data_IF_150555834222
#
_entry.id   IF_150555834222
#
_cell.length_a   1.000
_cell.length_b   1.000
_cell.length_c   1.000
_cell.angle_alpha   90.00
_cell.angle_beta   90.00
_cell.angle_gamma   90.00
#
_symmetry.space_group_name_H-M   'P 1'
#
loop_
_entity.id
_entity.type
_entity.pdbx_description
1 polymer ?
#
# COMPACT_ATOMS: atom_id res chain seq x y z
N UNK A 1 15.61 -19.44 7.12
CA UNK A 1 15.47 -18.31 8.70
C UNK A 1 14.53 -17.00 7.81
N UNK A 2 14.97 -16.45 7.25
CA UNK A 2 14.71 -15.14 6.17
C UNK A 2 13.52 -14.93 5.89
N UNK A 3 12.85 -15.44 5.70
CA UNK A 3 11.16 -15.61 4.72
C UNK A 3 10.28 -15.40 6.43
N UNK A 4 10.65 -15.42 7.52
CA UNK A 4 9.68 -15.30 8.79
C UNK A 4 10.17 -13.80 8.87
N UNK A 5 11.18 -13.46 9.04
CA UNK A 5 11.77 -11.87 9.43
C UNK A 5 10.91 -11.10 8.22
N UNK A 6 11.10 -11.52 6.71
CA UNK A 6 10.41 -10.69 5.82
C UNK A 6 9.09 -10.66 5.99
N UNK A 7 8.04 -11.24 6.25
CA UNK A 7 7.03 -11.85 6.64
C UNK A 7 6.55 -10.48 7.58
N UNK A 8 7.12 -11.15 8.70
CA UNK A 8 7.12 -9.84 10.13
C UNK A 8 6.92 -8.44 10.05
N UNK A 9 8.02 -8.38 9.25
CA UNK A 9 8.45 -6.90 8.81
C UNK A 9 7.44 -6.14 7.70
N UNK A 10 7.22 -6.93 6.93
CA UNK A 10 5.55 -6.44 6.30
C UNK A 10 4.50 -6.09 7.27
N UNK A 11 4.34 -7.13 7.69
CA UNK A 11 3.27 -6.77 9.04
C UNK A 11 3.30 -5.68 9.68
N UNK A 12 4.36 -5.54 10.12
CA UNK A 12 4.91 -4.74 10.99
C UNK A 12 4.67 -2.94 9.97
N UNK A 13 5.38 -3.16 9.28
CA UNK A 13 5.02 -2.02 8.16
C UNK A 13 3.69 -1.49 7.67
N UNK A 14 2.71 -1.99 7.35
CA UNK A 14 1.36 -2.59 7.10
C UNK A 14 0.78 -1.97 8.33
N UNK A 15 0.61 -2.39 9.54
CA UNK A 15 0.14 -2.34 10.83
C UNK A 15 0.37 -0.36 10.91
N UNK A 16 1.39 -0.15 11.05
CA UNK A 16 1.51 1.13 11.00
C UNK A 16 1.18 1.82 10.31
N UNK A 17 1.51 1.96 9.13
CA UNK A 17 0.75 3.12 8.15
C UNK A 17 -0.52 2.88 8.35
N UNK A 18 -1.07 1.69 8.58
CA UNK A 18 -2.87 1.75 8.82
C UNK A 18 -3.48 3.00 10.21
N UNK A 19 -2.65 2.04 11.07
CA UNK A 19 -2.68 3.60 12.56
C UNK A 19 -2.42 4.78 12.05
N UNK A 20 -1.31 5.29 11.23
CA UNK A 20 -1.78 6.27 11.06
C UNK A 20 -2.02 7.27 9.72
N UNK A 21 -2.61 6.56 9.24
CA UNK A 21 -3.29 7.23 7.95
C UNK A 21 -4.11 7.13 7.66
N UNK A 22 -4.67 5.45 8.00
CA UNK A 22 -6.45 4.59 7.78
C UNK A 22 -7.25 4.99 9.11
N UNK A 23 -6.58 4.95 10.76
CA UNK A 23 -6.68 4.96 11.34
C UNK A 23 -8.13 3.88 11.91
N UNK A 24 -9.02 3.69 12.71
CA UNK A 24 -10.11 2.79 12.83
C UNK A 24 -9.80 1.18 12.94
N UNK A 25 -10.23 0.34 13.30
CA UNK A 25 -9.84 -1.25 13.60
C UNK A 25 -9.38 -1.65 12.16
N UNK A 26 -8.73 -2.47 12.26
CA UNK A 26 -8.08 -3.39 11.11
C UNK A 26 -9.15 -4.07 10.79
N UNK A 27 -9.18 -4.60 9.52
CA UNK A 27 -10.27 -4.91 8.03
C UNK A 27 -9.94 -6.51 8.61
N UNK A 28 -11.06 -6.93 8.54
CA UNK A 28 -11.52 -8.75 8.91
C UNK A 28 -10.65 -9.55 8.06
N UNK A 29 -9.65 -9.89 8.27
CA UNK A 29 -9.03 -11.34 7.55
C UNK A 29 -9.29 -12.42 7.63
N UNK A 30 -9.79 -13.35 6.61
CA UNK A 30 -10.10 -14.75 6.73
C UNK A 30 -8.66 -15.25 7.35
N UNK A 31 -9.06 -16.25 8.25
CA UNK A 31 -8.01 -17.08 8.63
C UNK A 31 -7.53 -18.22 7.70
N UNK A 32 -6.14 -18.35 7.08
CA UNK A 32 -5.38 -18.78 6.50
C UNK A 32 -3.44 -18.92 6.41
N UNK A 33 -3.40 -19.13 5.34
CA UNK A 33 -2.16 -19.04 5.94
C UNK A 33 -1.12 -17.63 6.30
N UNK A 34 -0.03 -17.54 6.80
CA UNK A 34 0.27 -15.89 7.45
C UNK A 34 0.36 -15.44 6.14
N UNK A 35 1.37 -15.80 5.23
CA UNK A 35 1.88 -15.29 3.90
C UNK A 35 0.52 -14.51 3.18
N UNK A 36 -0.31 -15.13 2.74
CA UNK A 36 -1.65 -15.22 2.50
C UNK A 36 -2.72 -13.80 3.43
N UNK A 37 -2.72 -14.06 4.32
CA UNK A 37 -3.21 -13.16 5.12
C UNK A 37 -2.34 -11.29 5.30
N UNK A 38 -1.17 -11.97 5.35
CA UNK A 38 -0.31 -10.16 5.00
C UNK A 38 -0.60 -9.71 3.70
N UNK A 39 -0.59 -10.61 2.76
CA UNK A 39 -0.59 -10.04 1.62
C UNK A 39 -2.06 -9.33 1.10
N UNK A 40 -3.33 -9.82 1.78
CA UNK A 40 -4.66 -9.68 1.85
C UNK A 40 -5.11 -8.36 2.40
N UNK A 41 -3.86 -8.44 3.79
CA UNK A 41 -4.35 -7.29 4.50
C UNK A 41 -3.44 -5.90 3.66
N UNK A 42 -2.57 -6.05 3.26
CA UNK A 42 -1.50 -4.89 2.66
C UNK A 42 -2.41 -4.32 1.22
N UNK A 43 -3.20 -5.71 0.62
CA UNK A 43 -4.17 -5.22 -0.49
C UNK A 43 -5.08 -4.02 -0.34
N UNK A 44 -5.69 -4.69 0.89
CA UNK A 44 -6.99 -4.10 1.70
C UNK A 44 -6.34 -2.42 1.81
N UNK A 45 -5.39 -2.18 2.57
CA UNK A 45 -4.41 -1.11 2.81
C UNK A 45 -4.41 -0.29 1.60
N UNK A 46 -4.03 -0.71 0.33
CA UNK A 46 -3.56 0.03 -0.30
C UNK A 46 -4.93 0.42 -1.21
N UNK A 47 -6.28 -0.14 -1.17
CA UNK A 47 -7.32 -0.05 -2.10
C UNK A 47 -7.72 1.21 -1.17
N UNK A 48 -7.96 1.28 0.01
CA UNK A 48 -8.64 2.15 1.20
C UNK A 48 -7.55 3.44 0.33
N UNK A 49 -6.24 3.11 1.32
CA UNK A 49 -5.49 4.82 0.66
C UNK A 49 -5.83 5.38 -0.88
N UNK A 50 -6.00 4.29 -1.76
CA UNK A 50 -6.68 4.73 -2.99
C UNK A 50 -7.92 4.91 -2.95
N UNK A 51 -8.59 4.79 -2.23
CA UNK A 51 -10.38 5.05 -1.84
C UNK A 51 -10.44 6.79 -1.45
N UNK A 52 -9.43 7.32 -0.80
CA UNK A 52 -9.44 8.13 0.43
C UNK A 52 -8.16 9.55 -1.30
N UNK A 53 -8.20 8.87 -1.79
CA UNK A 53 -6.95 9.78 -3.21
C UNK A 53 -7.95 11.01 -3.86
N UNK A 54 -7.34 12.09 -3.94
CA UNK A 54 -7.84 13.07 -4.43
C UNK A 54 -7.26 13.91 -4.97
N UNK A 55 -7.44 14.67 -5.65
CA UNK A 55 -6.67 15.68 -7.14
C UNK A 55 -5.10 16.07 -6.30
N UNK A 56 -5.73 17.04 -4.95
CA UNK A 56 -4.99 17.42 -3.71
C UNK A 56 -3.92 16.53 -2.77
N UNK A 57 -4.54 15.71 -2.63
CA UNK A 57 -3.29 14.35 -2.31
C UNK A 57 -3.08 13.18 -3.11
N UNK A 58 -3.18 13.35 -4.12
CA UNK A 58 -2.83 11.95 -4.94
C UNK A 58 -1.31 11.96 -4.65
N UNK A 59 0.02 12.92 -4.84
CA UNK A 59 1.42 12.76 -4.14
C UNK A 59 1.65 12.13 -3.38
N UNK A 60 0.20 12.27 -2.23
CA UNK A 60 0.90 12.16 -0.74
C UNK A 60 0.61 10.53 -0.88
N UNK A 61 -0.50 9.85 -1.46
CA UNK A 61 -0.98 8.55 -1.23
C UNK A 61 -0.12 8.21 -1.93
N UNK A 62 0.75 8.03 -3.25
CA UNK A 62 2.24 7.64 -3.92
C UNK A 62 3.05 7.88 -2.77
N UNK A 63 3.34 8.49 -2.18
CA UNK A 63 4.37 8.35 -1.38
C UNK A 63 4.36 7.61 -0.30
N UNK A 64 3.03 7.35 0.49
CA UNK A 64 2.58 6.48 1.35
C UNK A 64 2.88 4.91 0.87
N UNK A 65 1.87 4.81 -0.04
CA UNK A 65 2.30 3.46 -0.79
C UNK A 65 3.54 3.09 -1.21
N UNK A 66 4.44 4.05 -1.94
CA UNK A 66 5.13 3.35 -2.27
C UNK A 66 6.37 3.37 -1.08
N UNK A 67 6.69 3.57 0.11
CA UNK A 67 7.19 3.29 1.33
C UNK A 67 6.49 1.56 2.18
N UNK A 68 5.60 1.17 1.60
CA UNK A 68 5.45 0.11 2.00
C UNK A 68 6.13 -0.88 0.73
N UNK A 69 6.25 -0.66 -0.42
CA UNK A 69 6.78 -1.40 -1.33
C UNK A 69 8.11 -1.26 -2.37
N UNK A 70 8.77 -0.10 -1.36
CA UNK A 70 9.65 0.23 -2.42
C UNK A 70 11.14 -0.82 -2.40
N UNK A 71 11.42 -1.43 -1.58
CA UNK A 71 12.68 -2.22 -1.25
C UNK A 71 12.12 -4.19 -1.69
N UNK A 72 10.55 -3.83 -2.25
CA UNK A 72 10.59 -5.53 -2.35
C UNK A 72 10.86 -5.70 -3.74
N UNK A 73 11.10 -7.28 -4.36
CA UNK A 73 11.31 -7.74 -5.54
C UNK A 73 10.13 -6.73 -6.72
N UNK A 74 10.23 -6.80 -7.98
CA UNK A 74 9.31 -6.51 -8.70
C UNK A 74 8.59 -7.42 -9.50
N UNK A 75 8.35 -8.98 -8.94
CA UNK A 75 7.76 -9.58 -9.14
C UNK A 75 6.56 -9.76 -7.66
N UNK A 76 6.60 -8.56 -6.50
CA UNK A 76 5.71 -8.71 -5.75
C UNK A 76 4.03 -8.60 -5.99
N UNK A 77 3.35 -9.20 -5.87
CA UNK A 77 2.21 -8.56 -6.11
C UNK A 77 1.30 -7.06 -5.70
N UNK A 78 1.72 -6.69 -4.00
CA UNK A 78 1.79 -5.63 -3.87
C UNK A 78 2.27 -4.93 -4.36
N UNK A 79 3.48 -4.92 -4.56
CA UNK A 79 4.19 -3.51 -5.77
C UNK A 79 3.54 -3.44 -7.08
N UNK A 80 3.41 -4.31 -8.19
CA UNK A 80 2.55 -4.36 -8.80
C UNK A 80 0.91 -3.24 -8.66
N UNK A 81 0.38 -3.73 -7.61
CA UNK A 81 -0.59 -3.28 -7.81
C UNK A 81 -0.65 -1.60 -7.17
N UNK A 82 0.96 -1.08 -6.16
CA UNK A 82 1.19 0.10 -6.21
C UNK A 82 1.69 0.59 -7.77
N UNK A 83 2.33 -0.05 -8.27
CA UNK A 83 2.83 0.72 -9.89
C UNK A 83 1.17 1.04 -10.36
N UNK A 84 0.46 0.11 -10.74
CA UNK A 84 -0.67 0.41 -11.45
C UNK A 84 -1.72 1.89 -10.54
N UNK A 85 -1.76 1.68 -9.41
CA UNK A 85 -2.16 2.89 -8.46
C UNK A 85 -1.23 3.98 -8.89
N UNK A 86 -0.34 3.96 -8.75
CA UNK A 86 0.13 5.30 -9.44
C UNK A 86 0.31 6.13 -10.43
N UNK A 87 -0.01 4.60 -11.72
CA UNK A 87 -0.23 5.44 -13.09
C UNK A 87 -1.99 5.55 -13.24
N UNK A 88 -3.04 5.65 -11.66
CA UNK A 88 -4.16 6.13 -11.44
C UNK A 88 -4.07 7.62 -10.84
N UNK A 89 -3.10 7.74 -9.90
CA UNK A 89 -2.90 9.06 -9.64
C UNK A 89 -2.20 9.88 -10.32
N UNK A 90 -1.71 9.67 -11.21
CA UNK A 90 -0.68 10.85 -12.49
C UNK A 90 -2.18 11.21 -12.86
N UNK A 91 -2.89 10.48 -13.47
CA UNK A 91 -4.13 10.83 -14.17
C UNK A 91 -5.06 11.90 -13.08
N UNK A 92 -4.92 11.28 -11.96
CA UNK A 92 -6.01 11.65 -11.22
C UNK A 92 -5.39 13.59 -10.36
N UNK A 93 -3.95 13.37 -10.25
CA UNK A 93 -3.40 15.07 -9.94
C UNK A 93 -4.22 16.10 -10.35
N UNK A 94 -3.47 17.56 -10.41
CA UNK A 94 -3.88 18.60 -11.33
C UNK A 94 -2.80 18.34 -12.27
N UNK A 95 -3.16 19.31 -13.27
CA UNK A 95 -2.31 18.69 -14.45
C UNK A 95 -1.24 19.41 -14.20
N UNK A 96 -0.32 18.85 -14.74
CA UNK A 96 1.45 19.41 -14.50
C UNK A 96 1.38 20.42 -16.01
N UNK A 97 1.52 21.52 -15.07
CA UNK A 97 1.74 22.70 -15.98
C UNK A 97 3.55 23.03 -15.81
N UNK A 98 4.09 22.07 -17.35
CA UNK A 98 5.32 22.71 -17.06
C UNK A 98 5.32 24.46 -17.28
N UNK A 99 6.75 24.59 -16.73
CA UNK A 99 6.72 26.46 -17.09
C UNK A 99 7.15 26.68 -18.49
#
# INVERSE_FOLDING_TARGET
MEAGVVLRNRLVVATNTWRTHVGGPLPKIPKGHPQDQIEAFEMALIERLAADATPQNASEVAERTWDLVHDRPEDDPIKARVMELHTELIKLGPPIIEP
#
